data_IF_134348955019
#
_entry.id   IF_134348955019
#
_cell.length_a   1.000
_cell.length_b   1.000
_cell.length_c   1.000
_cell.angle_alpha   90.00
_cell.angle_beta   90.00
_cell.angle_gamma   90.00
#
_symmetry.space_group_name_H-M   'P 1'
#
loop_
_entity.id
_entity.type
_entity.pdbx_description
1 polymer ?
#
# COMPACT_ATOMS: atom_id res chain seq x y z
N UNK A 1 -38.27 -62.25 22.52
CA UNK A 1 -38.08 -60.71 22.46
C UNK A 1 -36.83 -59.50 23.18
N UNK A 2 -36.18 -58.87 22.17
CA UNK A 2 -35.38 -57.72 23.13
C UNK A 2 -34.61 -58.00 22.10
N UNK A 3 -34.05 -56.99 21.20
CA UNK A 3 -32.51 -56.65 20.61
C UNK A 3 -31.96 -55.68 20.98
N UNK A 4 -30.82 -55.80 21.46
CA UNK A 4 -29.78 -54.43 20.85
C UNK A 4 -29.86 -53.15 21.74
N UNK A 5 -29.14 -53.15 22.79
CA UNK A 5 -27.73 -51.82 22.70
C UNK A 5 -27.12 -51.25 24.36
N UNK A 6 -26.17 -51.41 23.95
CA UNK A 6 -25.43 -50.92 25.03
C UNK A 6 -24.26 -49.51 24.26
N UNK A 7 -24.99 -47.91 24.81
CA UNK A 7 -24.51 -46.83 24.47
C UNK A 7 -23.21 -46.23 24.02
N UNK A 8 -23.28 -45.53 22.98
CA UNK A 8 -21.99 -45.07 22.12
C UNK A 8 -21.02 -43.84 23.35
N UNK A 9 -19.92 -44.54 22.73
CA UNK A 9 -18.78 -43.69 23.41
C UNK A 9 -18.95 -42.10 23.03
N UNK A 10 -18.54 -41.41 23.95
CA UNK A 10 -17.79 -39.74 23.26
C UNK A 10 -17.30 -39.56 22.95
N UNK A 11 -16.74 -39.09 21.73
CA UNK A 11 -16.17 -38.28 20.90
C UNK A 11 -15.43 -37.50 21.61
N UNK A 12 -14.08 -37.72 21.67
CA UNK A 12 -13.05 -36.62 22.38
C UNK A 12 -12.71 -35.41 21.38
N UNK A 13 -12.31 -34.80 22.16
CA UNK A 13 -11.53 -33.17 21.93
C UNK A 13 -10.32 -33.87 21.41
N UNK A 14 -10.08 -33.39 19.53
CA UNK A 14 -8.99 -33.60 19.44
C UNK A 14 -9.17 -32.02 17.74
N UNK A 15 -8.06 -31.09 18.20
CA UNK A 15 -7.18 -31.16 17.41
C UNK A 15 -7.45 -29.38 16.68
N UNK A 16 -7.94 -28.16 17.29
CA UNK A 16 -7.83 -26.93 16.39
C UNK A 16 -6.40 -26.90 16.52
N UNK A 17 -5.40 -27.43 15.79
CA UNK A 17 -3.69 -26.80 15.40
C UNK A 17 -3.82 -25.53 14.45
N UNK A 18 -4.38 -24.09 15.14
CA UNK A 18 -4.19 -23.09 14.44
C UNK A 18 -2.59 -22.47 13.96
N UNK A 19 -2.74 -22.66 12.55
CA UNK A 19 -1.54 -22.88 11.62
C UNK A 19 -1.21 -21.46 11.96
N UNK A 20 -0.13 -21.06 13.12
CA UNK A 20 0.58 -19.51 12.87
C UNK A 20 1.78 -19.49 11.64
N UNK A 21 1.34 -19.16 10.32
CA UNK A 21 2.00 -18.43 9.29
C UNK A 21 2.64 -17.41 9.80
N UNK A 22 4.00 -18.17 10.77
CA UNK A 22 4.74 -16.93 10.58
C UNK A 22 5.51 -16.55 9.36
N UNK A 23 5.46 -15.18 9.28
CA UNK A 23 5.45 -14.84 7.59
C UNK A 23 7.31 -14.07 7.91
N UNK A 24 7.87 -14.75 7.75
CA UNK A 24 9.35 -14.48 7.81
C UNK A 24 9.79 -14.04 6.30
N UNK A 25 9.48 -13.18 5.50
CA UNK A 25 10.03 -12.58 4.75
C UNK A 25 11.93 -12.20 4.66
N UNK A 26 12.46 -12.99 3.54
CA UNK A 26 13.75 -12.99 3.65
C UNK A 26 14.12 -11.11 3.40
N UNK A 27 15.59 -10.88 3.48
CA UNK A 27 16.09 -9.97 3.49
C UNK A 27 15.60 -9.44 1.65
N UNK A 28 15.31 -8.76 1.35
CA UNK A 28 15.74 -8.40 0.14
C UNK A 28 16.86 -7.71 -0.34
N UNK A 29 17.30 -8.36 -1.16
CA UNK A 29 18.68 -7.75 -1.35
C UNK A 29 18.98 -6.19 -1.23
N UNK A 30 19.67 -5.65 -1.11
CA UNK A 30 20.26 -3.80 -1.34
C UNK A 30 20.99 -4.07 -2.61
N UNK A 31 20.65 -2.70 -2.99
CA UNK A 31 21.98 -1.75 -3.28
C UNK A 31 22.86 -2.87 -4.90
N UNK A 32 22.17 -2.66 -6.07
CA UNK A 32 22.54 -2.50 -7.68
C UNK A 32 21.71 -1.98 -8.13
N UNK A 33 21.75 -0.40 -8.46
CA UNK A 33 21.53 0.21 -9.41
C UNK A 33 22.41 0.18 -10.74
N UNK A 34 22.42 -0.59 -11.84
CA UNK A 34 23.22 -0.27 -13.32
C UNK A 34 23.44 1.36 -13.28
N UNK A 35 24.60 1.46 -12.93
CA UNK A 35 25.07 3.14 -13.46
C UNK A 35 24.15 3.96 -14.91
N UNK A 36 23.32 4.62 -14.59
CA UNK A 36 23.19 5.63 -16.22
C UNK A 36 24.66 6.37 -16.02
N UNK A 37 25.10 6.39 -17.38
CA UNK A 37 26.10 7.34 -17.66
C UNK A 37 25.92 8.96 -17.75
N UNK A 38 26.60 9.72 -16.67
CA UNK A 38 26.47 11.49 -17.18
C UNK A 38 27.14 11.61 -18.45
N UNK A 39 26.56 11.81 -19.68
CA UNK A 39 27.48 12.56 -20.73
C UNK A 39 28.47 13.61 -20.18
N UNK A 40 29.89 13.97 -20.21
CA UNK A 40 30.55 14.59 -19.22
C UNK A 40 31.05 15.31 -21.10
N UNK A 41 30.47 17.06 -21.11
CA UNK A 41 30.89 17.40 -21.99
C UNK A 41 32.53 18.06 -20.94
N UNK A 42 32.84 18.21 -22.17
CA UNK A 42 34.61 18.52 -22.47
C UNK A 42 34.57 19.89 -22.55
N UNK A 43 35.92 20.35 -21.16
CA UNK A 43 36.02 21.52 -20.78
C UNK A 43 37.39 21.92 -20.68
N UNK A 44 38.37 22.50 -21.04
CA UNK A 44 39.49 22.72 -20.83
C UNK A 44 40.61 22.88 -19.69
N UNK A 45 41.73 22.12 -19.89
CA UNK A 45 43.24 22.42 -18.96
C UNK A 45 43.25 23.67 -18.62
N UNK A 46 44.02 24.15 -17.55
CA UNK A 46 44.65 25.01 -16.74
C UNK A 46 45.27 24.85 -15.36
N UNK A 47 46.77 24.06 -15.90
CA UNK A 47 48.26 23.33 -14.78
C UNK A 47 48.11 24.74 -14.01
N UNK A 48 48.13 24.21 -12.40
CA UNK A 48 48.85 24.88 -11.76
C UNK A 48 49.58 24.05 -10.59
N UNK A 49 51.34 23.99 -10.63
CA UNK A 49 52.17 23.03 -9.94
C UNK A 49 51.42 23.11 -8.41
N UNK A 50 52.07 21.63 -7.52
CA UNK A 50 52.50 21.29 -6.33
C UNK A 50 53.78 22.33 -6.46
N UNK A 51 54.00 22.38 -4.56
CA UNK A 51 55.26 22.46 -3.84
C UNK A 51 54.60 21.40 -2.86
N UNK A 52 55.88 20.64 -1.93
CA UNK A 52 55.91 19.98 -0.87
C UNK A 52 56.69 20.40 0.04
N UNK A 53 55.94 19.96 1.12
CA UNK A 53 57.03 19.80 2.32
C UNK A 53 55.80 19.47 3.58
N UNK A 54 55.69 18.58 4.58
CA UNK A 54 57.27 17.62 5.87
C UNK A 54 56.27 17.14 6.91
N UNK A 55 56.45 15.83 7.21
CA UNK A 55 55.93 15.21 8.14
C UNK A 55 55.64 15.55 9.63
N UNK A 56 54.27 15.59 10.18
CA UNK A 56 54.10 15.72 11.12
C UNK A 56 53.12 14.52 11.76
N UNK A 57 53.32 13.63 12.77
CA UNK A 57 52.59 12.94 13.73
C UNK A 57 52.05 13.61 14.68
N UNK A 58 50.55 12.93 14.76
CA UNK A 58 49.46 13.49 15.30
C UNK A 58 48.50 12.53 15.63
N UNK A 59 48.66 11.31 16.43
CA UNK A 59 47.47 10.75 17.39
C UNK A 59 45.91 10.12 16.85
N UNK A 60 45.86 9.32 16.23
CA UNK A 60 44.83 8.52 16.49
C UNK A 60 44.08 8.74 17.12
N UNK A 61 42.75 9.49 17.22
CA UNK A 61 41.35 9.64 17.93
C UNK A 61 40.14 9.12 16.74
N UNK A 62 39.84 8.06 16.72
CA UNK A 62 38.68 7.19 16.34
C UNK A 62 37.08 7.23 17.19
N UNK A 63 37.15 8.62 16.83
CA UNK A 63 35.58 9.04 16.99
C UNK A 63 34.59 8.55 15.81
N UNK A 64 34.26 7.61 15.85
CA UNK A 64 33.44 7.33 14.80
C UNK A 64 31.63 8.18 14.80
N UNK A 65 31.54 8.69 13.79
CA UNK A 65 29.99 9.30 13.40
C UNK A 65 29.26 9.32 14.39
N UNK A 66 29.48 10.17 15.66
CA UNK A 66 27.87 10.70 16.51
C UNK A 66 26.91 10.96 16.14
N UNK A 67 25.92 9.82 15.64
CA UNK A 67 24.27 9.93 15.38
C UNK A 67 24.08 11.36 15.63
N UNK A 68 23.96 12.07 14.52
CA UNK A 68 23.22 12.96 15.07
C UNK A 68 21.66 13.08 15.49
N UNK A 69 20.98 13.45 16.53
CA UNK A 69 19.86 13.27 17.17
C UNK A 69 18.90 14.25 16.29
N UNK A 70 18.44 13.75 15.33
CA UNK A 70 17.57 13.92 14.23
C UNK A 70 16.40 14.88 15.81
N UNK A 71 16.17 15.76 15.48
CA UNK A 71 15.28 16.72 16.30
C UNK A 71 14.18 16.87 15.62
N UNK A 72 12.89 15.82 16.20
CA UNK A 72 11.70 15.69 15.70
C UNK A 72 10.96 16.68 14.84
N UNK A 73 11.00 16.48 13.74
CA UNK A 73 10.73 17.14 12.94
C UNK A 73 9.28 17.76 13.51
N UNK A 74 8.81 19.19 13.42
CA UNK A 74 7.03 19.58 13.43
C UNK A 74 6.12 18.69 12.42
N UNK A 75 5.18 18.33 13.21
CA UNK A 75 4.08 17.65 12.45
C UNK A 75 3.86 15.87 12.96
N UNK A 76 2.43 16.04 13.37
CA UNK A 76 1.80 14.58 14.03
C UNK A 76 1.13 14.14 12.86
N UNK A 77 1.24 13.06 12.50
CA UNK A 77 0.25 11.84 11.12
C UNK A 77 -0.16 11.47 12.41
N UNK A 78 -1.76 11.07 11.12
CA UNK A 78 -2.44 9.90 11.58
C UNK A 78 -2.13 8.96 10.69
N UNK A 79 -2.04 7.82 10.86
CA UNK A 79 -3.11 6.41 10.14
C UNK A 79 -3.94 5.86 10.01
N UNK A 80 -4.46 5.53 8.72
CA UNK A 80 -5.81 4.00 8.74
C UNK A 80 -5.34 3.40 7.92
N UNK A 81 -5.61 2.18 8.08
CA UNK A 81 -5.43 0.74 7.23
C UNK A 81 -4.84 0.18 7.87
N UNK A 82 -4.32 -1.16 6.86
CA UNK A 82 -4.39 -2.34 7.14
C UNK A 82 -2.89 -2.74 6.12
N UNK A 83 -2.26 -3.76 7.04
CA UNK A 83 -1.01 -4.75 6.34
C UNK A 83 0.09 -3.94 5.87
N UNK A 84 0.86 -4.42 5.06
CA UNK A 84 2.45 -4.94 4.90
C UNK A 84 2.55 -2.73 4.63
N UNK A 85 1.67 -2.51 3.72
CA UNK A 85 2.16 -1.02 2.98
C UNK A 85 1.93 0.10 3.82
N UNK A 86 0.65 0.14 5.28
CA UNK A 86 0.48 0.54 6.29
C UNK A 86 1.82 0.43 6.81
N UNK A 87 2.35 -0.21 7.50
CA UNK A 87 3.27 -0.36 8.63
C UNK A 87 4.92 0.32 8.15
N UNK A 88 4.81 -0.14 6.52
CA UNK A 88 5.94 0.87 5.77
C UNK A 88 6.03 2.26 5.53
N UNK A 89 4.66 2.27 5.60
CA UNK A 89 4.12 4.34 5.89
C UNK A 89 4.48 4.87 6.90
N UNK A 90 3.98 4.42 7.80
CA UNK A 90 4.19 4.52 9.72
C UNK A 90 5.97 4.26 9.36
N UNK A 91 6.81 3.12 9.42
CA UNK A 91 8.33 3.18 9.72
C UNK A 91 8.90 4.42 8.95
N UNK A 92 7.94 4.69 7.55
CA UNK A 92 8.83 6.03 6.63
C UNK A 92 8.53 7.03 7.64
N UNK A 93 7.59 7.40 8.29
CA UNK A 93 7.02 8.83 8.69
C UNK A 93 7.80 8.68 10.27
N UNK A 94 8.49 7.29 11.28
CA UNK A 94 9.27 7.96 12.44
C UNK A 94 10.63 7.75 11.71
N UNK A 95 10.85 6.99 10.63
CA UNK A 95 12.36 7.49 10.35
C UNK A 95 12.53 8.82 9.94
N UNK A 96 11.98 9.71 9.16
CA UNK A 96 11.98 10.59 9.03
C UNK A 96 11.98 11.55 10.06
N UNK A 97 11.73 11.13 11.44
CA UNK A 97 11.63 12.13 12.23
C UNK A 97 10.34 12.70 12.69
N UNK A 98 8.82 12.35 11.83
CA UNK A 98 7.60 12.52 12.15
C UNK A 98 6.85 11.95 13.50
N UNK A 99 6.09 12.73 14.25
CA UNK A 99 5.22 11.96 15.02
C UNK A 99 4.33 11.34 14.45
N UNK A 100 4.01 10.00 14.91
CA UNK A 100 2.66 9.32 14.77
C UNK A 100 1.95 9.28 15.86
N UNK A 101 0.65 10.26 16.03
CA UNK A 101 0.10 10.66 16.67
C UNK A 101 -0.77 9.09 17.10
N UNK A 102 -1.37 8.22 15.56
CA UNK A 102 -2.36 7.46 15.91
C UNK A 102 -2.07 6.60 15.02
N UNK A 103 -2.53 5.58 14.75
CA UNK A 103 -2.71 4.37 14.02
C UNK A 103 -3.90 3.20 14.25
N UNK A 104 -4.97 3.50 13.42
CA UNK A 104 -6.43 3.22 13.57
C UNK A 104 -6.25 1.90 12.51
N UNK A 105 -6.62 0.60 12.99
CA UNK A 105 -6.54 -0.73 12.33
C UNK A 105 -6.95 -2.06 12.69
N UNK A 106 -7.31 -2.54 11.77
CA UNK A 106 -8.18 -3.58 11.93
C UNK A 106 -7.47 -4.77 12.68
N UNK A 107 -6.20 -4.98 12.27
CA UNK A 107 -5.09 -5.84 12.69
C UNK A 107 -4.55 -6.27 13.59
N UNK A 108 -4.10 -7.08 14.35
CA UNK A 108 -3.61 -7.50 15.47
C UNK A 108 -1.85 -7.79 15.29
N UNK A 109 -1.68 -7.29 14.12
CA UNK A 109 0.04 -7.16 13.65
C UNK A 109 0.69 -5.97 14.97
N UNK A 110 1.65 -6.49 15.28
CA UNK A 110 2.39 -6.15 15.83
C UNK A 110 3.38 -4.97 15.86
N UNK A 111 1.98 -3.47 16.50
CA UNK A 111 3.03 -2.33 15.98
C UNK A 111 4.23 -1.91 15.99
N UNK A 112 5.16 -1.13 15.40
CA UNK A 112 6.20 -0.96 16.19
C UNK A 112 6.49 -0.11 17.25
N UNK A 113 7.29 -0.49 17.79
CA UNK A 113 7.58 0.28 19.43
C UNK A 113 7.57 1.78 19.80
N UNK A 114 6.49 2.34 20.56
CA UNK A 114 6.26 3.58 20.95
C UNK A 114 5.57 4.36 19.96
N UNK A 115 4.52 3.71 18.64
CA UNK A 115 3.16 4.40 18.00
C UNK A 115 2.04 3.77 18.75
N UNK A 116 1.26 4.32 19.41
CA UNK A 116 -0.37 4.30 19.49
C UNK A 116 -1.05 3.74 18.50
N UNK A 117 -1.73 2.74 18.95
CA UNK A 117 -2.86 2.03 18.19
C UNK A 117 -3.93 2.21 18.77
N UNK A 118 -4.90 2.28 17.71
CA UNK A 118 -6.62 2.53 17.92
C UNK A 118 -6.93 1.15 17.24
N UNK A 119 -7.12 -0.06 17.70
CA UNK A 119 -7.80 -1.22 17.27
C UNK A 119 -9.01 -1.11 17.25
N UNK A 120 -9.93 -0.93 15.89
CA UNK A 120 -11.33 -0.47 15.27
C UNK A 120 -11.63 -1.05 14.44
N UNK A 121 -12.80 -1.40 14.34
CA UNK A 121 -13.76 -2.23 12.79
C UNK A 121 -14.57 -1.16 11.98
N UNK A 122 -14.39 0.27 12.76
CA UNK A 122 -15.17 1.25 11.90
C UNK A 122 -14.22 2.44 12.09
N UNK A 123 -14.08 3.02 11.59
CA UNK A 123 -13.00 4.50 11.86
C UNK A 123 -14.07 5.52 11.98
N UNK A 124 -15.25 5.17 11.48
CA UNK A 124 -16.16 6.27 11.06
C UNK A 124 -16.98 6.22 12.85
N UNK A 125 -17.04 5.12 13.72
CA UNK A 125 -17.83 5.41 14.88
C UNK A 125 -16.72 5.82 15.92
N UNK A 126 -15.19 5.89 15.40
CA UNK A 126 -14.28 6.24 16.36
C UNK A 126 -13.63 8.13 15.99
N UNK A 127 -14.50 8.39 15.22
CA UNK A 127 -14.26 9.72 14.35
C UNK A 127 -13.56 10.35 15.74
N UNK A 128 -14.40 11.14 16.45
CA UNK A 128 -14.35 11.96 18.13
C UNK A 128 -12.91 11.28 18.84
N UNK A 129 -12.38 10.45 18.76
CA UNK A 129 -11.22 9.64 19.01
C UNK A 129 -9.93 9.92 18.17
N UNK A 130 -10.11 9.86 16.66
CA UNK A 130 -9.52 9.80 15.99
C UNK A 130 -9.02 11.63 15.97
N UNK A 131 -9.86 12.40 15.85
CA UNK A 131 -9.78 13.98 15.81
C UNK A 131 -9.15 14.35 17.04
N UNK A 132 -9.55 13.87 18.44
CA UNK A 132 -8.81 14.33 19.76
C UNK A 132 -7.27 13.86 19.71
N UNK A 133 -6.78 12.48 18.76
CA UNK A 133 -5.24 12.43 18.85
C UNK A 133 -4.52 13.28 17.83
N UNK A 134 -5.59 13.51 16.59
CA UNK A 134 -5.05 14.51 15.44
C UNK A 134 -4.59 16.12 15.88
N UNK A 135 -3.41 16.38 16.07
CA UNK A 135 -2.19 17.36 16.23
C UNK A 135 -2.50 18.34 15.62
N UNK A 136 -1.91 17.99 14.36
CA UNK A 136 -1.71 18.81 12.60
C UNK A 136 -2.87 18.48 12.11
N UNK A 137 -4.43 18.42 11.92
CA UNK A 137 -5.18 17.92 11.57
C UNK A 137 -5.15 16.80 10.14
N UNK A 138 -3.66 16.22 9.89
CA UNK A 138 -3.32 15.25 8.93
C UNK A 138 -3.22 13.75 9.05
N UNK A 139 -4.33 13.06 8.09
CA UNK A 139 -4.71 11.63 8.27
C UNK A 139 -4.07 10.90 6.94
N UNK A 140 -3.50 10.00 7.22
CA UNK A 140 -3.26 9.51 6.06
C UNK A 140 -3.94 8.15 5.81
N UNK A 141 -5.01 8.08 4.68
CA UNK A 141 -5.55 6.66 4.41
C UNK A 141 -5.17 5.65 3.71
N UNK A 142 -4.32 4.18 3.89
CA UNK A 142 -2.94 3.63 3.45
C UNK A 142 -3.80 2.19 3.30
N UNK A 143 -4.33 1.70 2.41
CA UNK A 143 -4.78 -0.12 2.06
C UNK A 143 -5.53 0.43 3.03
N UNK A 144 -6.60 0.80 3.28
CA UNK A 144 -7.81 0.98 4.07
C UNK A 144 -9.07 0.28 3.48
N UNK A 145 -9.52 -0.84 4.07
CA UNK A 145 -11.24 -1.37 3.54
C UNK A 145 -12.03 -0.76 4.02
N UNK A 146 -12.21 0.56 4.82
CA UNK A 146 -13.09 1.18 5.21
C UNK A 146 -13.41 2.58 4.85
N UNK A 147 -14.53 2.64 3.76
CA UNK A 147 -15.19 3.82 3.57
C UNK A 147 -15.12 5.21 4.37
N UNK A 148 -14.48 6.31 4.41
CA UNK A 148 -14.41 7.34 5.26
C UNK A 148 -15.85 8.13 4.88
N UNK A 149 -16.28 8.45 6.07
CA UNK A 149 -17.65 8.78 5.83
C UNK A 149 -17.96 10.54 6.94
N UNK A 150 -19.23 10.99 6.68
CA UNK A 150 -19.41 12.41 7.54
C UNK A 150 -18.75 12.36 8.70
N UNK A 151 -19.22 11.43 9.63
CA UNK A 151 -18.46 11.42 11.32
C UNK A 151 -16.98 11.53 11.19
N UNK A 152 -16.17 11.21 10.25
CA UNK A 152 -14.99 11.71 10.20
C UNK A 152 -14.34 12.96 9.46
N UNK A 153 -15.11 12.61 8.13
CA UNK A 153 -15.00 13.86 7.07
C UNK A 153 -15.41 15.08 7.36
N UNK A 154 -16.12 15.10 8.76
CA UNK A 154 -17.11 16.71 8.53
C UNK A 154 -15.95 17.45 9.48
N UNK A 155 -14.96 16.81 10.11
CA UNK A 155 -14.07 17.30 11.33
C UNK A 155 -12.71 18.31 10.81
N UNK A 156 -13.32 18.34 9.44
CA UNK A 156 -12.28 19.66 8.55
C UNK A 156 -10.89 18.91 8.71
N UNK A 157 -10.52 17.50 8.80
CA UNK A 157 -9.37 16.54 8.46
C UNK A 157 -8.45 16.83 7.34
N UNK A 158 -7.02 17.10 7.22
CA UNK A 158 -6.57 16.74 5.81
C UNK A 158 -6.22 15.48 5.18
N UNK A 159 -6.88 14.76 5.15
CA UNK A 159 -7.45 13.14 4.33
C UNK A 159 -6.97 12.91 3.30
N UNK A 160 -5.75 12.22 3.50
CA UNK A 160 -5.17 11.76 1.88
C UNK A 160 -5.00 10.34 1.90
N UNK A 161 -5.48 9.92 0.50
CA UNK A 161 -5.61 8.57 0.45
C UNK A 161 -4.47 8.07 -1.06
N UNK A 162 -3.78 7.24 -0.93
CA UNK A 162 -3.15 6.01 -1.75
C UNK A 162 -3.76 5.07 -2.41
N UNK A 163 -4.74 5.36 -3.45
CA UNK A 163 -5.31 4.64 -4.22
C UNK A 163 -4.18 3.85 -5.27
N UNK A 164 -4.25 2.80 -4.99
CA UNK A 164 -3.75 1.61 -6.41
C UNK A 164 -4.70 1.47 -7.71
N UNK A 165 -5.02 2.86 -7.90
CA UNK A 165 -5.48 2.38 -9.19
C UNK A 165 -5.49 4.25 -9.87
N UNK A 166 -5.45 4.44 -11.48
CA UNK A 166 -5.50 6.00 -12.34
C UNK A 166 -6.57 6.66 -11.73
N UNK A 167 -6.91 7.39 -10.95
CA UNK A 167 -8.03 8.80 -10.79
C UNK A 167 -8.41 9.28 -12.46
N UNK A 168 -9.22 9.58 -12.68
CA UNK A 168 -10.61 9.26 -12.60
C UNK A 168 -11.27 7.97 -12.85
N UNK A 169 -9.88 7.52 -13.71
CA UNK A 169 -10.24 6.21 -14.44
C UNK A 169 -10.35 4.56 -14.08
N UNK A 170 -10.07 4.32 -12.74
CA UNK A 170 -9.99 2.96 -11.97
C UNK A 170 -10.57 3.75 -10.56
N UNK A 171 -11.32 3.80 -10.29
CA UNK A 171 -11.72 4.38 -8.82
C UNK A 171 -12.52 2.89 -8.17
N UNK A 172 -12.74 3.05 -6.68
CA UNK A 172 -13.36 1.77 -6.34
C UNK A 172 -12.20 0.53 -5.90
N UNK A 173 -12.22 -0.64 -5.76
CA UNK A 173 -11.81 -1.29 -5.11
C UNK A 173 -10.54 -1.79 -6.60
N UNK A 174 -9.05 -1.47 -5.64
CA UNK A 174 -8.15 -1.72 -6.70
C UNK A 174 -7.81 -3.34 -7.47
N UNK A 175 -7.84 -4.59 -6.29
CA UNK A 175 -8.46 -5.38 -7.09
C UNK A 175 -9.11 -5.76 -7.94
N UNK A 176 -10.26 -5.28 -8.64
CA UNK A 176 -11.33 -5.18 -9.22
C UNK A 176 -11.12 -4.02 -10.37
N UNK A 177 -10.58 -3.06 -10.21
CA UNK A 177 -9.67 -1.92 -10.91
C UNK A 177 -8.39 -2.76 -11.65
N UNK A 178 -7.99 -3.73 -11.46
CA UNK A 178 -6.81 -4.12 -12.40
C UNK A 178 -7.01 -5.55 -13.23
N UNK A 179 -7.60 -5.55 -12.26
CA UNK A 179 -8.74 -7.08 -13.31
C UNK A 179 -9.17 -6.38 -14.57
N UNK A 180 -9.81 -5.05 -14.30
CA UNK A 180 -10.96 -5.02 -15.47
C UNK A 180 -9.54 -4.04 -16.37
N UNK A 181 -8.50 -3.18 -16.01
CA UNK A 181 -7.50 -2.83 -16.50
C UNK A 181 -6.47 -3.92 -17.62
N UNK A 182 -6.63 -4.93 -16.96
CA UNK A 182 -6.04 -6.03 -17.96
C UNK A 182 -7.09 -6.40 -18.83
N UNK A 183 -8.27 -6.92 -18.92
CA UNK A 183 -9.72 -7.11 -19.49
C UNK A 183 -9.58 -5.98 -20.63
N UNK A 184 -9.41 -4.81 -20.05
CA UNK A 184 -9.72 -3.38 -21.09
C UNK A 184 -9.05 -3.37 -21.68
N UNK A 185 -7.34 -4.17 -21.95
CA UNK A 185 -6.45 -4.24 -22.18
C UNK A 185 -5.04 -2.86 -22.14
N UNK A 186 -5.02 -1.92 -20.77
CA UNK A 186 -4.17 -1.10 -20.69
C UNK A 186 -2.98 -1.55 -21.12
N UNK A 187 -2.61 -0.30 -21.66
CA UNK A 187 -0.89 -0.90 -21.43
C UNK A 187 -0.20 0.30 -20.20
N UNK A 188 -0.88 0.89 -19.62
CA UNK A 188 -0.49 1.89 -18.64
C UNK A 188 -1.30 1.70 -17.79
N UNK A 189 -0.69 2.48 -16.14
CA UNK A 189 -1.57 1.75 -14.73
C UNK A 189 -0.81 2.88 -14.15
N UNK A 190 -1.48 2.76 -12.63
CA UNK A 190 -0.76 3.93 -11.77
C UNK A 190 -1.77 3.51 -10.64
N UNK A 191 -1.07 4.03 -9.30
CA UNK A 191 -1.42 4.48 -7.94
C UNK A 191 -1.38 6.35 -8.06
N UNK A 192 -2.45 6.81 -7.41
CA UNK A 192 -2.57 8.11 -7.20
C UNK A 192 -2.64 8.23 -5.65
N UNK A 193 -2.51 9.47 -5.62
CA UNK A 193 -2.66 10.42 -4.27
C UNK A 193 -3.54 11.38 -4.19
N UNK A 194 -4.46 11.18 -3.50
CA UNK A 194 -5.63 12.28 -3.46
C UNK A 194 -5.99 12.46 -2.64
N UNK A 195 -6.87 13.82 -2.05
CA UNK A 195 -7.40 14.68 -1.55
C UNK A 195 -9.10 13.45 -1.05
N UNK A 196 -9.76 13.03 0.30
CA UNK A 196 -10.52 12.19 0.26
C UNK A 196 -11.65 13.47 0.52
N UNK A 197 -12.80 13.43 -0.37
CA UNK A 197 -13.72 14.23 0.03
C UNK A 197 -15.12 12.75 0.22
N UNK A 198 -16.50 13.39 -0.06
CA UNK A 198 -17.55 12.30 0.67
C UNK A 198 -17.62 11.28 -0.80
N UNK A 199 -17.15 11.53 -1.75
CA UNK A 199 -17.27 10.42 -2.37
C UNK A 199 -16.07 9.00 -2.76
N UNK A 200 -16.38 8.32 -3.22
CA UNK A 200 -15.19 7.43 -3.45
C UNK A 200 -14.27 7.76 -4.37
N UNK A 201 -12.96 7.48 -4.26
CA UNK A 201 -12.06 8.17 -5.15
C UNK A 201 -12.05 9.53 -6.11
N UNK A 202 -13.03 10.50 -5.33
CA UNK A 202 -13.94 11.33 -6.25
C UNK A 202 -12.77 12.82 -5.99
N UNK A 203 -11.95 12.89 -4.80
CA UNK A 203 -11.96 13.95 -4.27
C UNK A 203 -10.00 14.54 -5.09
N UNK A 204 -9.47 15.43 -4.92
CA UNK A 204 -8.67 15.98 -6.22
C UNK A 204 -7.51 15.18 -6.14
N UNK A 205 -7.18 14.89 -7.31
CA UNK A 205 -5.72 14.45 -7.45
C UNK A 205 -4.76 15.68 -7.17
N UNK A 206 -3.58 14.70 -6.04
CA UNK A 206 -2.51 15.43 -5.99
C UNK A 206 -1.35 15.27 -6.42
N UNK A 207 -1.04 13.59 -6.65
CA UNK A 207 0.27 13.29 -7.18
C UNK A 207 -0.06 11.76 -8.20
N UNK A 208 0.55 11.43 -8.91
CA UNK A 208 0.72 9.77 -9.80
C UNK A 208 1.71 9.29 -10.06
N UNK A 209 1.25 8.07 -9.74
CA UNK A 209 2.80 7.38 -10.03
C UNK A 209 2.42 6.77 -11.45
N UNK A 210 2.42 6.29 -12.49
CA UNK A 210 2.39 5.63 -13.52
C UNK A 210 3.42 4.69 -13.87
N UNK A 211 2.92 3.83 -14.50
CA UNK A 211 4.20 2.68 -14.41
C UNK A 211 3.56 1.74 -15.95
N UNK A 212 4.54 1.10 -16.93
CA UNK A 212 3.68 0.36 -17.99
C UNK A 212 3.02 -1.07 -17.71
N UNK A 213 2.19 -1.32 -18.51
CA UNK A 213 1.87 -2.91 -18.27
C UNK A 213 2.38 -3.52 -19.37
N UNK A 214 3.21 -4.80 -18.95
CA UNK A 214 3.99 -5.14 -20.37
C UNK A 214 3.29 -6.17 -20.78
N UNK A 215 3.18 -6.74 -21.77
CA UNK A 215 2.62 -7.58 -22.84
C UNK A 215 2.10 -8.99 -21.94
N UNK A 216 3.44 -9.63 -21.05
CA UNK A 216 3.42 -10.42 -20.67
C UNK A 216 3.04 -9.81 -18.38
N UNK A 217 2.71 -9.41 -18.55
CA UNK A 217 2.23 -9.22 -16.82
C UNK A 217 0.81 -9.44 -16.19
N UNK A 218 0.54 -10.28 -15.53
CA UNK A 218 -0.55 -10.50 -15.33
C UNK A 218 -1.13 -9.87 -13.80
N UNK A 219 -2.02 -10.22 -13.37
CA UNK A 219 -2.92 -9.39 -12.24
C UNK A 219 -2.03 -9.19 -11.38
N UNK A 220 -1.29 -10.67 -10.91
CA UNK A 220 0.09 -10.58 -9.80
C UNK A 220 1.31 -9.34 -9.82
N UNK A 221 1.80 -9.32 -11.17
CA UNK A 221 2.77 -8.76 -11.52
C UNK A 221 2.47 -6.78 -11.70
N UNK A 222 1.16 -6.39 -11.68
CA UNK A 222 0.34 -5.32 -11.79
C UNK A 222 0.09 -4.99 -10.64
N UNK A 223 -0.70 -5.87 -9.91
CA UNK A 223 -0.90 -5.86 -8.40
C UNK A 223 0.76 -4.93 -7.16
N UNK A 224 1.83 -5.92 -8.35
CA UNK A 224 3.15 -5.70 -7.40
C UNK A 224 3.92 -4.36 -7.65
N UNK A 225 3.65 -3.86 -8.92
CA UNK A 225 4.35 -3.10 -9.15
C UNK A 225 3.26 -1.69 -8.57
N UNK A 226 1.69 -1.88 -8.53
CA UNK A 226 1.00 -0.72 -7.79
C UNK A 226 1.61 -0.39 -6.88
N UNK A 227 1.45 -1.91 -5.90
CA UNK A 227 1.61 -1.60 -3.91
C UNK A 227 3.28 -0.95 -4.16
N UNK A 228 4.34 -0.91 -5.19
CA UNK A 228 5.03 -0.31 -5.24
C UNK A 228 4.83 1.24 -5.66
N UNK A 229 4.19 1.65 -6.46
CA UNK A 229 3.72 3.00 -6.63
C UNK A 229 3.14 3.79 -5.48
N UNK A 230 2.23 2.93 -4.80
CA UNK A 230 1.62 3.39 -3.49
C UNK A 230 2.78 3.63 -2.81
N UNK A 231 3.88 3.11 -2.61
CA UNK A 231 5.03 3.20 -1.21
C UNK A 231 5.65 4.81 -2.03
N UNK A 232 6.00 4.49 -2.97
CA UNK A 232 6.42 5.81 -3.28
C UNK A 232 6.32 6.79 -3.44
N UNK A 233 4.73 7.18 -4.12
CA UNK A 233 3.90 8.44 -3.50
C UNK A 233 4.02 8.60 -2.32
N UNK A 234 3.75 7.56 -1.21
CA UNK A 234 3.35 7.89 0.40
C UNK A 234 5.42 8.91 0.20
N UNK A 235 6.05 8.20 0.13
CA UNK A 235 7.53 8.42 0.37
C UNK A 235 7.90 9.80 0.18
N UNK A 236 7.66 10.37 -1.48
CA UNK A 236 7.88 11.25 -1.65
C UNK A 236 7.40 12.26 -1.44
N UNK A 237 5.70 12.22 -1.03
CA UNK A 237 5.08 13.30 -0.70
C UNK A 237 4.42 13.67 0.59
N UNK A 238 5.77 12.96 2.10
CA UNK A 238 4.83 12.94 3.10
C UNK A 238 5.53 14.34 3.54
N UNK A 239 7.05 14.56 3.07
CA UNK A 239 7.09 15.72 3.60
C UNK A 239 6.29 17.03 3.22
N UNK A 240 6.06 17.30 2.13
CA UNK A 240 5.20 17.89 1.54
C UNK A 240 3.63 18.07 2.03
N UNK A 241 3.26 16.55 2.14
CA UNK A 241 1.70 16.45 3.26
C UNK A 241 1.63 17.59 4.58
N UNK A 242 2.57 17.03 5.31
CA UNK A 242 3.14 17.67 6.85
C UNK A 242 3.24 18.81 6.36
N UNK A 243 3.74 19.54 5.88
CA UNK A 243 3.67 21.08 5.75
C UNK A 243 2.84 21.96 4.80
N UNK A 244 1.74 20.98 4.53
CA UNK A 244 0.55 21.43 3.82
C UNK A 244 0.81 22.05 2.47
N UNK A 245 2.27 21.99 2.11
CA UNK A 245 1.83 22.06 -0.39
C UNK A 245 1.95 21.48 -0.78
N UNK A 246 1.41 20.31 -0.33
CA UNK A 246 0.21 19.34 -1.42
C UNK A 246 -1.12 20.20 -1.95
N UNK A 247 -0.60 20.50 -3.68
CA UNK A 247 -1.69 21.36 -4.82
C UNK A 247 -1.92 20.08 -5.28
N UNK A 248 -3.88 20.44 -6.17
CA UNK A 248 -4.26 19.55 -6.77
C UNK A 248 -3.49 19.78 -8.30
N UNK A 249 -3.17 18.53 -8.65
CA UNK A 249 -2.94 18.25 -10.05
C UNK A 249 -3.62 18.90 -11.21
N UNK A 250 -3.13 18.51 -12.57
CA UNK A 250 -3.80 18.87 -13.89
C UNK A 250 -4.72 17.64 -13.54
N UNK A 251 -6.42 17.80 -13.87
CA UNK A 251 -7.34 16.69 -13.83
C UNK A 251 -7.24 15.95 -14.74
N UNK A 252 -6.72 14.95 -15.13
CA UNK A 252 -7.01 13.43 -16.53
C UNK A 252 -8.36 13.99 -17.01
N UNK A 253 -7.91 13.82 -18.64
CA UNK A 253 -9.38 13.74 -19.47
C UNK A 253 -10.14 12.33 -19.76
N UNK A 254 -9.16 11.80 -19.18
CA UNK A 254 -9.52 9.99 -19.43
C UNK A 254 -10.23 9.94 -19.18
N UNK A 255 -11.41 8.86 -19.57
CA UNK A 255 -12.98 8.50 -19.15
C UNK A 255 -12.92 8.09 -18.02
N UNK A 256 -14.35 8.09 -16.86
CA UNK A 256 -13.81 7.41 -15.59
C UNK A 256 -14.90 6.08 -15.28
N UNK A 257 -14.34 5.08 -14.74
CA UNK A 257 -14.97 3.88 -14.04
C UNK A 257 -15.33 3.67 -13.00
N UNK A 258 -15.81 3.36 -11.79
CA UNK A 258 -16.14 2.89 -10.94
C UNK A 258 -15.92 1.34 -10.65
N UNK A 259 -15.22 0.74 -9.75
CA UNK A 259 -15.01 -0.48 -9.97
C UNK A 259 -15.12 -1.38 -8.54
N UNK A 260 -16.74 -1.42 -8.14
CA UNK A 260 -17.49 -1.74 -6.91
C UNK A 260 -17.19 -3.28 -7.29
N UNK A 261 -17.93 -4.11 -5.74
CA UNK A 261 -18.30 -5.22 -5.77
C UNK A 261 -19.05 -6.15 -6.74
N UNK A 262 -20.12 -4.87 -7.27
CA UNK A 262 -20.94 -5.62 -8.54
C UNK A 262 -20.35 -5.68 -9.27
N UNK A 263 -19.14 -5.19 -10.01
CA UNK A 263 -18.69 -5.45 -11.21
C UNK A 263 -18.07 -7.08 -11.04
N UNK A 264 -17.70 -7.50 -9.93
CA UNK A 264 -17.38 -9.04 -10.16
C UNK A 264 -18.59 -9.94 -10.90
N UNK A 265 -19.94 -9.89 -10.53
CA UNK A 265 -20.50 -10.79 -11.57
C UNK A 265 -20.87 -9.98 -12.98
N UNK A 266 -20.33 -9.82 -13.31
CA UNK A 266 -19.67 -9.04 -14.97
C UNK A 266 -18.59 -9.96 -15.69
N UNK A 267 -17.76 -10.53 -14.40
CA UNK A 267 -16.69 -10.65 -15.44
C UNK A 267 -16.95 -12.44 -15.86
N UNK A 268 -17.92 -13.07 -15.76
CA UNK A 268 -17.86 -13.82 -16.53
C UNK A 268 -18.38 -13.80 -17.95
N UNK A 269 -18.97 -12.76 -18.41
CA UNK A 269 -18.69 -12.05 -19.72
C UNK A 269 -17.61 -11.89 -20.44
N UNK A 270 -16.69 -11.93 -19.79
CA UNK A 270 -15.20 -11.40 -20.54
C UNK A 270 -14.70 -13.12 -20.59
N UNK A 271 -15.08 -14.26 -20.32
CA UNK A 271 -14.21 -15.54 -20.22
C UNK A 271 -13.46 -15.72 -22.14
N UNK A 272 -14.60 -15.65 -22.51
CA UNK A 272 -13.81 -15.59 -24.06
C UNK A 272 -13.24 -14.62 -24.50
N UNK A 273 -12.39 -13.39 -23.99
CA UNK A 273 -11.01 -12.96 -24.55
C UNK A 273 -10.13 -13.41 -23.50
N UNK A 274 -8.84 -13.09 -25.19
CA UNK A 274 -7.60 -13.41 -24.82
C UNK A 274 -7.04 -13.41 -23.70
N UNK A 275 -7.68 -11.84 -22.94
CA UNK A 275 -7.10 -11.43 -21.82
C UNK A 275 -7.62 -11.94 -20.60
N UNK A 276 -8.43 -12.87 -20.23
CA UNK A 276 -8.96 -13.32 -19.16
C UNK A 276 -8.19 -14.17 -18.30
N UNK A 277 -7.35 -14.80 -18.51
CA UNK A 277 -6.06 -15.40 -18.10
C UNK A 277 -5.24 -14.55 -17.55
N UNK A 278 -4.96 -13.87 -18.61
CA UNK A 278 -3.70 -12.78 -17.19
C UNK A 278 -4.42 -12.12 -16.50
N UNK A 279 -5.78 -11.90 -16.56
CA UNK A 279 -6.66 -10.58 -15.65
C UNK A 279 -6.93 -11.87 -14.41
N UNK A 280 -7.24 -13.13 -14.56
CA UNK A 280 -7.39 -13.82 -13.88
C UNK A 280 -6.30 -14.64 -12.71
N UNK A 281 -5.25 -14.15 -13.35
CA UNK A 281 -3.87 -15.10 -12.98
C UNK A 281 -3.72 -14.11 -11.23
N UNK A 282 -4.07 -14.44 -10.01
CA UNK A 282 -3.93 -13.64 -8.82
C UNK A 282 -3.08 -14.21 -8.38
N UNK A 283 -2.14 -15.54 -8.06
CA UNK A 283 -1.32 -16.01 -7.97
C UNK A 283 -1.09 -15.79 -6.12
N UNK A 284 -0.16 -15.42 -5.58
CA UNK A 284 0.39 -15.19 -4.13
C UNK A 284 -1.48 -14.15 -3.78
N UNK A 285 -1.80 -13.66 -4.64
CA UNK A 285 -2.88 -12.79 -3.51
C UNK A 285 -4.14 -13.51 -4.04
N UNK A 286 -4.56 -14.82 -4.38
CA UNK A 286 -5.60 -15.78 -4.70
C UNK A 286 -6.28 -16.09 -3.05
N UNK A 287 -5.27 -16.11 -1.49
CA UNK A 287 -6.09 -16.03 -0.62
C UNK A 287 -6.30 -14.59 -0.18
N UNK A 288 -5.92 -13.78 -0.85
CA UNK A 288 -6.22 -12.46 0.11
C UNK A 288 -7.48 -11.58 -0.75
N UNK A 289 -7.69 -12.68 -2.04
CA UNK A 289 -8.99 -12.01 -2.08
C UNK A 289 -9.96 -13.03 -2.96
N UNK A 290 -10.66 -13.63 -1.82
CA UNK A 290 -11.30 -14.66 -2.20
C UNK A 290 -12.09 -14.59 -3.11
N UNK A 291 -13.55 -13.27 -2.90
CA UNK A 291 -14.32 -12.99 -3.42
C UNK A 291 -14.03 -13.07 -5.04
N UNK A 292 -13.06 -12.39 -5.27
CA UNK A 292 -12.12 -12.00 -6.77
C UNK A 292 -11.99 -13.08 -7.29
N UNK A 293 -11.32 -14.24 -6.39
CA UNK A 293 -11.00 -15.44 -6.79
C UNK A 293 -11.96 -16.32 -7.63
N UNK A 294 -13.11 -16.33 -6.58
CA UNK A 294 -14.14 -16.91 -6.62
C UNK A 294 -15.11 -16.52 -7.63
N UNK A 295 -14.96 -15.11 -8.33
CA UNK A 295 -15.83 -15.04 -9.18
C UNK A 295 -14.80 -14.79 -10.60
N UNK A 296 -13.44 -15.18 -10.73
CA UNK A 296 -12.88 -15.29 -11.57
C UNK A 296 -12.87 -16.78 -11.99
N UNK A 297 -13.03 -17.66 -11.09
CA UNK A 297 -12.58 -19.22 -11.23
C UNK A 297 -13.99 -19.79 -12.07
N UNK A 298 -13.94 -21.15 -12.70
CA UNK A 298 -14.63 -22.00 -13.87
C UNK A 298 -15.81 -22.90 -13.20
N UNK A 299 -17.06 -22.32 -13.36
CA UNK A 299 -17.94 -23.09 -12.71
C UNK A 299 -17.53 -24.83 -12.84
N UNK A 300 -16.90 -25.31 -14.17
CA UNK A 300 -16.95 -26.80 -14.11
C UNK A 300 -15.68 -27.07 -13.62
N UNK A 301 -15.07 -26.22 -12.82
CA UNK A 301 -13.45 -26.53 -12.49
C UNK A 301 -14.18 -26.75 -11.18
N UNK A 302 -15.14 -26.46 -10.03
CA UNK A 302 -14.89 -26.46 -9.05
C UNK A 302 -15.89 -27.56 -8.44
N UNK A 303 -16.78 -28.47 -9.76
CA UNK A 303 -17.41 -29.70 -9.57
C UNK A 303 -16.44 -30.78 -9.56
N UNK A 304 -15.25 -31.02 -10.20
CA UNK A 304 -14.30 -31.92 -9.50
C UNK A 304 -13.69 -32.09 -8.40
N UNK A 305 -14.01 -30.88 -7.96
CA UNK A 305 -12.95 -30.99 -6.56
C UNK A 305 -13.86 -31.75 -5.49
N UNK A 306 -14.91 -32.04 -5.65
CA UNK A 306 -15.99 -32.87 -4.59
C UNK A 306 -16.12 -33.83 -4.78
N UNK A 307 -15.61 -34.31 -5.68
CA UNK A 307 -16.40 -36.18 -6.48
C UNK A 307 -15.15 -36.79 -6.31
#
# INVERSE_FOLDING_TARGET
>A
MGVDSPDRPRRGDTGRRLLRARWRFARLPGDALPGFGHHRRTGRRGAVRRTARGPGQQHDSHSGPRRRSRRARSGGVIFIGEGALLWRAVRAATAGGYRVDLVCTRSDQTAPDQVPVLKTRDVNTDAIRIKSACSDGLVWSINNPTILRAPLLDFGLRIYNIHNGPLPAYRGRPEIAITYALLNGETRYGATLHEVDHGVDTGAVLDVEEFPIRPEDRFQEVMMTGLRACHTLFERNLDAAVNGLLTPAKPSTVGGGYYGRERLEELAGYRGSSRYDRAGHLGVFTPVYPDLAAALADPATAESAHS
#
